data_IF_872661533353
#
_entry.id   IF_872661533353
#
_cell.length_a   1.000
_cell.length_b   1.000
_cell.length_c   1.000
_cell.angle_alpha   90.00
_cell.angle_beta   90.00
_cell.angle_gamma   90.00
#
_symmetry.space_group_name_H-M   'P 1'
#
loop_
_entity.id
_entity.type
_entity.pdbx_description
1 polymer ?
#
# COMPACT_ATOMS: atom_id res chain seq x y z
N UNK A 1 -44.27 8.99 -41.36
CA UNK A 1 -43.43 7.91 -40.54
C UNK A 1 -42.36 8.45 -39.21
N UNK A 2 -42.41 8.48 -38.31
CA UNK A 2 -41.96 9.43 -37.22
C UNK A 2 -40.55 8.81 -36.72
N UNK A 3 -40.01 9.91 -36.05
CA UNK A 3 -38.65 9.74 -35.54
C UNK A 3 -38.31 8.95 -34.43
N UNK A 4 -39.30 8.33 -34.10
CA UNK A 4 -38.96 7.08 -33.04
C UNK A 4 -38.64 5.73 -33.68
N UNK A 5 -38.73 5.54 -34.82
CA UNK A 5 -38.02 4.65 -35.77
C UNK A 5 -36.43 4.14 -35.60
N UNK A 6 -36.29 5.93 -35.95
CA UNK A 6 -34.96 5.71 -35.72
C UNK A 6 -34.01 6.00 -34.53
N UNK A 7 -35.09 6.54 -33.80
CA UNK A 7 -34.33 6.09 -32.35
C UNK A 7 -34.26 4.87 -32.17
N UNK A 8 -35.46 3.53 -32.62
CA UNK A 8 -34.90 2.23 -31.84
C UNK A 8 -33.83 1.67 -32.97
N UNK A 9 -33.27 2.25 -33.99
CA UNK A 9 -32.03 1.49 -34.69
C UNK A 9 -30.96 2.10 -34.12
N UNK A 10 -30.91 2.99 -33.23
CA UNK A 10 -30.11 3.73 -32.65
C UNK A 10 -29.68 2.87 -31.21
N UNK A 11 -30.40 1.92 -30.64
CA UNK A 11 -30.02 1.87 -29.26
C UNK A 11 -30.74 0.13 -29.22
N UNK A 12 -30.22 -0.59 -30.13
CA UNK A 12 -30.09 -2.24 -30.21
C UNK A 12 -28.55 -2.39 -30.02
N UNK A 13 -27.95 -2.12 -29.37
CA UNK A 13 -26.69 -2.51 -28.84
C UNK A 13 -27.01 -3.90 -28.31
N UNK A 14 -26.47 -5.09 -29.83
CA UNK A 14 -26.27 -7.03 -29.58
C UNK A 14 -24.64 -6.66 -28.65
N UNK A 15 -25.72 -7.50 -26.98
CA UNK A 15 -24.90 -7.71 -26.22
C UNK A 15 -23.82 -9.14 -27.16
N UNK A 16 -22.33 -8.11 -26.87
CA UNK A 16 -21.64 -8.78 -27.53
C UNK A 16 -20.81 -10.61 -26.65
N UNK A 17 -20.49 -10.98 -26.99
CA UNK A 17 -20.19 -12.28 -26.46
C UNK A 17 -18.55 -12.05 -26.09
N UNK A 18 -18.44 -12.46 -24.52
CA UNK A 18 -16.74 -12.19 -24.15
C UNK A 18 -15.64 -12.93 -25.19
N UNK A 19 -16.06 -14.12 -26.06
CA UNK A 19 -15.02 -14.58 -27.35
C UNK A 19 -14.97 -12.92 -28.18
N UNK A 20 -16.01 -12.61 -28.60
CA UNK A 20 -15.72 -11.25 -29.63
C UNK A 20 -14.92 -10.07 -28.62
N UNK A 21 -15.16 -9.99 -27.12
CA UNK A 21 -14.59 -9.14 -26.48
C UNK A 21 -12.99 -9.15 -26.75
N UNK A 22 -12.86 -10.30 -26.17
CA UNK A 22 -11.47 -11.12 -26.37
C UNK A 22 -10.47 -10.20 -27.75
N UNK A 23 -11.41 -10.75 -29.22
CA UNK A 23 -11.28 -10.68 -30.53
C UNK A 23 -10.65 -9.51 -30.52
N UNK A 24 -11.38 -7.91 -30.18
CA UNK A 24 -11.49 -6.57 -30.57
C UNK A 24 -9.94 -6.36 -29.84
N UNK A 25 -9.68 -7.00 -28.34
CA UNK A 25 -8.70 -6.88 -27.50
C UNK A 25 -7.04 -7.11 -28.26
N UNK A 26 -7.47 -8.65 -28.93
CA UNK A 26 -6.18 -9.05 -29.57
C UNK A 26 -6.38 -7.89 -31.56
N UNK A 27 -6.88 -7.72 -31.42
CA UNK A 27 -7.33 -6.81 -32.85
C UNK A 27 -6.76 -5.50 -32.49
N UNK A 28 -7.31 -4.80 -31.44
CA UNK A 28 -6.17 -3.55 -30.94
C UNK A 28 -4.59 -4.07 -30.49
N UNK A 29 -4.16 -5.36 -29.93
CA UNK A 29 -2.73 -5.66 -29.60
C UNK A 29 -2.06 -6.11 -30.64
N UNK A 30 -2.02 -6.81 -31.59
CA UNK A 30 -1.25 -7.55 -32.57
C UNK A 30 -0.68 -6.69 -33.80
N UNK A 31 -1.49 -5.00 -33.78
CA UNK A 31 -0.93 -4.42 -35.33
C UNK A 31 0.54 -3.66 -34.44
N UNK A 32 1.41 -3.66 -35.19
CA UNK A 32 2.80 -2.94 -34.85
C UNK A 32 2.40 -1.51 -34.90
N UNK A 33 1.39 -1.02 -35.39
CA UNK A 33 0.92 0.50 -34.77
C UNK A 33 -0.50 0.33 -34.23
N UNK A 34 -0.60 1.05 -33.32
CA UNK A 34 -1.88 1.13 -32.67
C UNK A 34 -3.01 1.22 -33.68
N UNK A 35 -4.22 0.39 -33.79
CA UNK A 35 -4.94 1.06 -35.02
C UNK A 35 -5.86 1.90 -34.06
N UNK A 36 -6.55 3.01 -35.23
CA UNK A 36 -7.47 3.82 -34.68
C UNK A 36 -8.81 3.08 -34.12
N UNK A 37 -9.59 3.62 -33.60
CA UNK A 37 -11.10 2.41 -32.85
C UNK A 37 -11.68 2.42 -34.37
N UNK A 38 -11.69 3.42 -35.33
CA UNK A 38 -12.60 3.17 -36.29
C UNK A 38 -11.96 2.18 -37.21
N UNK A 39 -10.70 2.08 -37.35
CA UNK A 39 -9.79 0.76 -38.09
C UNK A 39 -10.33 -0.57 -37.36
N UNK A 40 -10.45 -0.57 -35.86
CA UNK A 40 -10.39 -2.18 -35.46
C UNK A 40 -11.85 -2.78 -35.99
N UNK A 41 -12.90 -1.41 -35.49
CA UNK A 41 -14.24 -1.30 -35.91
C UNK A 41 -14.18 -1.75 -37.67
N UNK A 42 -14.08 -1.43 -38.35
CA UNK A 42 -14.26 -1.93 -39.67
C UNK A 42 -13.65 -3.33 -40.02
N UNK A 43 -12.65 -3.84 -39.74
CA UNK A 43 -12.07 -5.27 -39.34
C UNK A 43 -12.69 -6.08 -38.72
N UNK A 44 -13.45 -5.70 -37.51
CA UNK A 44 -14.41 -6.32 -37.20
C UNK A 44 -15.63 -6.56 -38.04
N UNK A 45 -16.60 -5.59 -38.28
CA UNK A 45 -17.19 -5.74 -39.52
C UNK A 45 -17.17 -6.50 -40.61
N UNK A 46 -16.00 -6.64 -40.89
CA UNK A 46 -15.12 -7.91 -42.55
C UNK A 46 -15.30 -9.03 -41.82
N UNK A 47 -15.25 -9.29 -40.35
CA UNK A 47 -15.31 -11.16 -39.78
C UNK A 47 -16.42 -10.89 -39.48
N UNK A 48 -17.23 -10.39 -38.69
CA UNK A 48 -18.20 -10.21 -38.37
C UNK A 48 -19.82 -9.32 -39.05
N UNK A 49 -19.91 -10.17 -40.26
CA UNK A 49 -21.03 -8.73 -40.93
C UNK A 49 -22.37 -8.75 -40.30
N UNK A 50 -22.71 -9.78 -39.39
CA UNK A 50 -24.20 -10.19 -39.08
C UNK A 50 -24.38 -8.94 -37.82
N UNK A 51 -22.83 -8.67 -36.85
CA UNK A 51 -22.95 -7.80 -35.69
C UNK A 51 -22.53 -6.77 -35.60
N UNK A 52 -23.18 -5.94 -35.72
CA UNK A 52 -22.91 -3.87 -35.83
C UNK A 52 -22.24 -3.61 -34.79
N UNK A 53 -21.64 -3.88 -34.29
CA UNK A 53 -20.51 -3.18 -32.81
C UNK A 53 -20.64 -1.65 -33.21
N UNK A 54 -21.05 -0.51 -32.55
CA UNK A 54 -20.83 0.58 -32.21
C UNK A 54 -19.16 1.10 -31.26
N UNK A 55 -18.84 1.96 -32.13
CA UNK A 55 -17.71 2.44 -31.96
C UNK A 55 -16.91 2.63 -30.27
N UNK A 56 -18.48 3.09 -29.60
CA UNK A 56 -18.30 3.51 -28.11
C UNK A 56 -18.59 2.18 -27.26
N UNK A 57 -18.27 1.04 -27.79
CA UNK A 57 -17.94 -0.73 -27.54
C UNK A 57 -16.80 -0.85 -27.70
N UNK A 58 -16.06 -0.46 -28.63
CA UNK A 58 -14.76 -0.62 -28.99
C UNK A 58 -13.78 0.24 -27.66
N UNK A 59 -13.79 1.51 -27.80
CA UNK A 59 -13.53 2.45 -26.41
C UNK A 59 -13.60 2.28 -25.32
N UNK A 60 -15.12 1.30 -24.97
CA UNK A 60 -15.38 0.77 -23.77
C UNK A 60 -14.16 -0.38 -23.18
N UNK A 61 -14.15 -1.04 -24.27
CA UNK A 61 -13.02 -2.43 -23.81
C UNK A 61 -12.03 -1.71 -24.10
N UNK A 62 -11.20 -1.02 -24.83
CA UNK A 62 -9.45 -0.06 -24.64
C UNK A 62 -9.81 0.64 -23.28
N UNK A 63 -10.35 1.05 -22.79
CA UNK A 63 -10.64 2.15 -21.69
C UNK A 63 -9.68 0.78 -20.76
N UNK A 64 -10.54 -0.10 -19.96
CA UNK A 64 -10.48 -1.29 -19.47
C UNK A 64 -8.83 -1.23 -19.07
N UNK A 65 -8.47 -1.80 -20.90
CA UNK A 65 -6.91 -2.50 -20.58
C UNK A 65 -6.00 -1.29 -20.57
N UNK A 66 -6.23 -0.14 -21.15
CA UNK A 66 -5.02 0.84 -20.50
C UNK A 66 -5.69 1.68 -19.23
N UNK A 67 -6.58 1.20 -18.25
CA UNK A 67 -6.63 1.77 -16.88
C UNK A 67 -5.87 0.46 -16.27
N UNK A 68 -5.75 -0.64 -16.39
CA UNK A 68 -5.16 -2.02 -15.82
C UNK A 68 -6.14 -2.13 -14.16
N UNK A 69 -7.06 -1.31 -14.43
CA UNK A 69 -8.46 -1.99 -13.51
C UNK A 69 -8.95 -3.46 -13.76
N UNK A 70 -7.89 -4.04 -13.25
CA UNK A 70 -8.46 -5.44 -13.07
C UNK A 70 -9.60 -5.30 -11.76
N UNK A 71 -11.00 -5.45 -11.75
CA UNK A 71 -12.46 -5.42 -11.16
C UNK A 71 -11.96 -5.65 -10.04
N UNK A 72 -11.71 -4.86 -9.00
CA UNK A 72 -11.83 -5.07 -7.65
C UNK A 72 -9.74 -5.08 -6.96
N UNK A 73 -10.36 -4.30 -5.58
CA UNK A 73 -8.95 -4.73 -5.04
C UNK A 73 -9.41 -6.23 -4.44
N UNK A 74 -8.32 -7.11 -5.44
CA UNK A 74 -8.23 -8.13 -4.53
C UNK A 74 -7.93 -7.74 -3.11
N UNK A 75 -9.07 -7.88 -2.08
CA UNK A 75 -9.14 -8.21 -0.58
C UNK A 75 -7.76 -9.45 -0.71
N UNK A 76 -6.49 -9.29 0.36
CA UNK A 76 -5.64 -10.21 0.46
C UNK A 76 -6.29 -11.15 1.35
N UNK A 77 -6.30 -12.18 1.02
CA UNK A 77 -6.88 -13.32 1.79
C UNK A 77 -6.74 -13.05 3.68
N UNK A 78 -7.76 -12.92 4.60
CA UNK A 78 -7.39 -13.39 5.71
C UNK A 78 -6.06 -14.01 6.12
N UNK A 79 -6.27 -14.94 5.91
CA UNK A 79 -4.78 -15.98 6.34
C UNK A 79 -3.97 -15.43 6.50
N UNK A 80 -3.66 -14.64 4.95
CA UNK A 80 -2.34 -14.01 4.75
C UNK A 80 -1.90 -12.91 5.77
N UNK A 81 -2.98 -12.09 6.06
CA UNK A 81 -3.26 -10.84 6.78
C UNK A 81 -2.62 -11.55 8.29
N UNK A 82 -3.13 -12.80 8.56
CA UNK A 82 -2.80 -13.10 9.38
C UNK A 82 -1.11 -13.07 10.07
N UNK A 83 -0.89 -14.05 8.89
CA UNK A 83 0.66 -14.18 8.48
C UNK A 83 1.58 -13.02 8.82
N UNK A 84 1.34 -11.77 8.30
CA UNK A 84 1.98 -10.76 8.41
C UNK A 84 1.76 -10.42 9.56
N UNK A 85 0.88 -10.46 10.39
CA UNK A 85 0.65 -10.09 12.17
C UNK A 85 1.00 -10.49 13.12
N UNK A 86 1.28 -12.22 12.60
CA UNK A 86 2.18 -12.87 13.46
C UNK A 86 3.43 -12.69 13.43
N UNK A 87 4.28 -12.51 12.08
CA UNK A 87 5.55 -11.86 11.86
C UNK A 87 5.99 -10.74 11.71
N UNK A 88 5.10 -9.73 12.23
CA UNK A 88 5.50 -8.40 12.64
C UNK A 88 5.50 -8.25 14.01
N UNK A 89 4.73 -9.14 15.15
CA UNK A 89 4.82 -9.36 16.38
C UNK A 89 6.24 -9.81 17.17
N UNK A 90 6.57 -11.22 16.15
CA UNK A 90 7.79 -11.55 16.03
C UNK A 90 9.08 -11.57 15.91
N UNK A 91 8.79 -10.72 14.75
CA UNK A 91 10.49 -9.88 14.09
C UNK A 91 9.84 -8.43 13.41
N UNK A 92 9.64 -7.44 14.21
CA UNK A 92 9.11 -5.59 13.38
C UNK A 92 10.17 -5.03 12.51
N UNK A 93 11.65 -6.09 12.66
CA UNK A 93 12.72 -5.33 11.49
C UNK A 93 13.02 -6.40 10.11
N UNK A 94 12.11 -7.54 10.04
CA UNK A 94 12.74 -8.39 9.03
C UNK A 94 11.45 -9.00 8.34
N UNK A 95 10.42 -8.45 7.97
CA UNK A 95 9.14 -8.80 7.66
C UNK A 95 9.12 -8.95 5.78
N UNK A 96 9.88 -8.44 5.55
CA UNK A 96 9.90 -8.68 3.81
C UNK A 96 10.58 -9.89 3.39
N UNK A 97 11.69 -10.72 4.10
CA UNK A 97 12.02 -11.84 3.28
C UNK A 97 11.03 -13.06 4.28
N UNK A 98 10.70 -13.09 5.00
CA UNK A 98 9.83 -13.93 5.80
C UNK A 98 8.40 -14.55 5.17
N UNK A 99 7.75 -13.32 4.34
CA UNK A 99 5.90 -13.75 3.81
C UNK A 99 5.71 -13.87 2.37
N UNK A 100 7.24 -13.91 1.82
CA UNK A 100 7.09 -14.16 0.29
C UNK A 100 6.45 -12.95 -0.60
N UNK A 101 5.81 -12.40 0.01
CA UNK A 101 4.90 -10.99 -0.41
C UNK A 101 5.49 -10.16 -1.25
N UNK A 102 4.94 -9.41 -2.09
CA UNK A 102 5.50 -8.06 -2.89
C UNK A 102 5.42 -7.16 -1.85
N UNK A 103 6.52 -6.58 -1.99
CA UNK A 103 7.04 -5.23 -0.83
C UNK A 103 5.69 -4.24 -0.59
N UNK A 104 4.89 -3.84 -1.82
CA UNK A 104 3.78 -2.84 -1.90
C UNK A 104 2.87 -3.42 -1.24
N UNK A 105 2.44 -4.60 -1.84
CA UNK A 105 1.28 -5.30 -0.65
C UNK A 105 0.97 -5.58 0.61
N UNK A 106 2.43 -5.46 1.14
CA UNK A 106 3.03 -5.73 2.84
C UNK A 106 2.87 -4.36 3.01
N UNK A 107 3.42 -3.22 2.25
CA UNK A 107 3.04 -1.98 2.85
C UNK A 107 1.41 -1.52 2.82
N UNK A 108 0.76 -1.66 2.23
CA UNK A 108 -0.71 -1.74 2.09
C UNK A 108 -1.60 -2.15 3.17
N UNK A 109 -0.64 -3.57 3.74
CA UNK A 109 -1.05 -4.14 4.84
C UNK A 109 -0.90 -3.71 6.02
N UNK A 110 0.05 -3.43 6.14
CA UNK A 110 0.57 -2.72 7.50
C UNK A 110 -0.37 -0.98 7.74
N UNK A 111 -0.28 -0.64 6.70
CA UNK A 111 -0.70 0.73 6.72
C UNK A 111 -2.12 0.67 7.00
N UNK A 112 -2.92 -0.11 6.71
CA UNK A 112 -4.23 -0.40 6.78
C UNK A 112 -4.38 -0.63 8.02
N UNK A 113 -3.51 -1.37 8.92
CA UNK A 113 -3.77 -2.08 10.28
C UNK A 113 -2.47 -1.11 11.38
N UNK A 114 -2.30 0.35 10.79
CA UNK A 114 -1.53 1.29 11.50
C UNK A 114 -0.70 1.00 12.05
N UNK A 115 0.27 0.37 11.63
CA UNK A 115 1.49 0.28 11.93
C UNK A 115 2.06 1.21 11.43
N UNK A 116 3.18 1.68 12.21
CA UNK A 116 3.82 2.65 11.51
C UNK A 116 5.63 2.55 11.53
N UNK A 117 5.59 3.57 10.81
CA UNK A 117 7.61 2.82 10.68
C UNK A 117 8.54 3.43 12.12
N UNK A 118 9.09 2.21 12.36
CA UNK A 118 10.07 2.45 13.49
C UNK A 118 11.16 3.60 13.30
N UNK A 119 11.53 4.72 14.50
CA UNK A 119 12.17 5.55 14.13
C UNK A 119 13.31 4.67 14.94
N UNK A 120 14.42 4.65 14.47
CA UNK A 120 15.39 4.06 15.15
C UNK A 120 16.12 5.00 16.46
N UNK A 121 16.16 4.83 17.57
CA UNK A 121 16.60 5.64 18.65
C UNK A 121 18.06 4.35 19.21
N UNK A 122 18.85 5.80 19.19
CA UNK A 122 20.51 5.05 19.91
C UNK A 122 20.38 5.22 21.18
N UNK A 123 19.84 4.03 22.11
CA UNK A 123 20.01 3.99 23.59
C UNK A 123 20.77 3.11 23.71
N UNK A 124 21.98 3.56 25.28
CA UNK A 124 22.66 2.50 25.58
C UNK A 124 22.31 1.09 25.71
N UNK A 125 23.12 0.30 25.56
CA UNK A 125 22.76 -0.88 25.81
C UNK A 125 22.46 -1.38 27.06
N UNK A 126 21.60 -1.43 28.14
CA UNK A 126 21.24 -2.05 29.63
C UNK A 126 21.92 -3.31 30.02
N UNK A 127 23.18 -3.51 30.52
CA UNK A 127 23.61 -4.94 30.78
C UNK A 127 22.71 -5.63 31.86
N UNK A 128 22.92 -7.00 32.08
CA UNK A 128 22.22 -7.75 33.29
C UNK A 128 22.48 -6.90 34.51
N UNK A 129 24.13 -6.95 34.54
CA UNK A 129 24.47 -6.04 35.89
C UNK A 129 24.13 -4.55 36.13
N UNK A 130 23.18 -3.68 35.55
CA UNK A 130 22.73 -2.61 35.08
C UNK A 130 21.08 -2.32 36.06
N UNK A 131 20.14 -3.71 35.68
CA UNK A 131 18.82 -3.23 36.10
C UNK A 131 18.66 -3.69 37.43
N UNK A 132 19.42 -4.63 38.27
CA UNK A 132 19.42 -4.38 39.76
C UNK A 132 19.72 -2.90 40.27
N UNK A 133 20.64 -2.60 40.03
CA UNK A 133 20.88 -0.85 40.32
C UNK A 133 20.06 -0.33 39.98
N UNK A 134 19.11 -0.06 38.69
CA UNK A 134 18.00 0.89 38.64
C UNK A 134 16.93 0.44 39.27
N UNK A 135 16.27 -0.50 39.51
CA UNK A 135 15.26 -0.85 40.38
C UNK A 135 15.55 -0.35 41.70
N UNK A 136 16.53 -1.02 42.04
CA UNK A 136 16.90 -0.12 43.61
C UNK A 136 16.58 1.53 43.84
N UNK A 137 17.43 2.55 42.73
CA UNK A 137 17.13 3.36 42.98
C UNK A 137 15.85 3.84 42.16
N UNK A 138 14.97 3.17 41.56
CA UNK A 138 13.87 3.52 41.35
C UNK A 138 12.86 3.76 42.47
N UNK A 139 12.71 2.20 43.52
CA UNK A 139 12.10 2.25 44.12
C UNK A 139 13.03 3.20 45.73
N UNK A 140 14.15 3.42 46.09
CA UNK A 140 14.61 4.92 46.70
C UNK A 140 13.90 5.95 46.44
N UNK A 141 13.93 6.32 45.13
CA UNK A 141 13.21 7.39 44.90
C UNK A 141 12.14 7.63 44.95
N UNK A 142 10.94 6.59 44.49
CA UNK A 142 10.03 6.77 44.68
C UNK A 142 9.86 6.56 46.50
N UNK A 143 9.78 6.11 47.24
CA UNK A 143 9.68 6.19 48.28
C UNK A 143 10.00 7.99 49.04
N UNK A 144 11.32 8.47 48.46
CA UNK A 144 11.31 10.02 48.78
C UNK A 144 10.33 10.60 48.51
N UNK A 145 9.85 10.58 47.08
CA UNK A 145 8.64 11.18 46.72
C UNK A 145 7.47 10.97 47.71
N UNK A 146 7.29 9.42 48.04
CA UNK A 146 5.87 9.64 48.75
C UNK A 146 6.09 10.15 50.22
N UNK A 147 7.72 10.16 51.03
CA UNK A 147 7.69 10.75 52.55
C UNK A 147 7.90 12.30 51.87
N UNK A 148 8.18 12.72 51.35
CA UNK A 148 7.92 14.13 51.04
C UNK A 148 7.82 14.73 49.72
N UNK A 149 6.19 15.90 50.05
CA UNK A 149 5.97 16.05 48.56
C UNK A 149 6.82 17.11 47.84
N UNK A 150 7.61 17.84 48.64
CA UNK A 150 8.43 18.35 48.17
C UNK A 150 9.97 17.87 47.46
N UNK A 151 10.26 16.62 47.63
CA UNK A 151 11.21 16.34 47.37
C UNK A 151 11.93 16.35 45.87
N UNK A 152 10.90 16.30 45.07
CA UNK A 152 11.05 16.84 43.29
C UNK A 152 11.24 18.19 43.58
N UNK A 153 10.76 19.19 44.02
CA UNK A 153 11.08 20.74 44.05
C UNK A 153 12.95 20.61 44.44
N UNK A 154 12.82 20.37 45.46
CA UNK A 154 14.20 20.49 46.00
C UNK A 154 15.31 19.92 44.87
N UNK A 155 15.12 19.26 44.51
CA UNK A 155 15.89 18.38 42.90
C UNK A 155 16.58 19.17 41.79
N UNK A 156 17.54 19.88 41.89
CA UNK A 156 18.44 20.71 41.08
C UNK A 156 19.35 19.39 40.09
N UNK A 157 19.06 18.99 38.82
CA UNK A 157 19.64 18.47 37.69
C UNK A 157 20.41 19.59 36.97
N UNK A 158 22.00 19.27 36.65
CA UNK A 158 22.64 19.44 35.63
C UNK A 158 23.36 18.21 35.36
N UNK A 159 23.65 18.68 33.44
CA UNK A 159 24.35 18.04 33.08
C UNK A 159 25.28 18.35 31.74
N UNK A 160 26.57 17.86 32.06
CA UNK A 160 27.85 18.83 30.83
C UNK A 160 27.19 18.28 29.48
N UNK A 161 27.13 19.03 28.50
CA UNK A 161 27.07 19.21 27.40
C UNK A 161 28.35 19.35 26.49
N UNK A 162 29.13 18.78 25.50
CA UNK A 162 29.94 19.37 24.75
C UNK A 162 29.57 19.84 23.35
N UNK A 163 29.93 20.75 23.19
CA UNK A 163 29.30 21.61 21.51
C UNK A 163 30.54 21.33 21.20
N UNK A 164 30.88 20.85 19.70
CA UNK A 164 32.03 20.95 18.93
C UNK A 164 31.84 21.65 17.40
N UNK A 165 32.53 22.43 17.06
CA UNK A 165 32.22 23.46 15.97
C UNK A 165 32.07 22.38 14.60
N UNK A 166 32.94 21.43 14.47
CA UNK A 166 32.99 20.38 13.16
C UNK A 166 31.79 19.65 12.57
N UNK A 167 30.20 20.09 13.46
CA UNK A 167 28.83 19.31 12.96
C UNK A 167 29.30 17.94 13.39
N UNK A 168 30.12 17.44 14.08
CA UNK A 168 30.11 15.90 14.93
C UNK A 168 29.32 15.79 15.90
N UNK A 169 28.39 15.02 15.72
CA UNK A 169 27.36 15.09 16.76
C UNK A 169 27.53 13.41 17.76
N UNK A 170 27.57 14.07 19.12
CA UNK A 170 28.44 13.46 19.84
C UNK A 170 27.75 12.04 20.38
N UNK A 171 28.16 10.87 20.02
CA UNK A 171 27.50 9.51 20.24
C UNK A 171 27.55 8.91 21.35
N UNK A 172 28.39 9.77 22.07
CA UNK A 172 28.52 8.70 23.44
C UNK A 172 27.72 9.13 24.86
N UNK A 173 26.83 10.37 24.70
CA UNK A 173 25.52 10.95 25.66
C UNK A 173 24.10 10.35 25.23
N UNK A 174 24.18 9.23 24.34
CA UNK A 174 22.94 8.29 24.07
C UNK A 174 22.67 6.94 24.51
#
# INVERSE_FOLDING_TARGET
MPAAQRMLEMVTTASIEDTQRIEILMMMGYFHRKPTENGVRDIFYANYSEHQIHRSIVKESCKNLSSGVITGPTKVPEDVELDVHIVVGDNPHSITRQVGLYVITMHRILKRQKYHPYKLRLTHELTEDDIDPSIEFWGSMQNRCNDDKKFVSDIIFSDEATFCMNATVNRQNC
#
